data_IF_929574340136
#
_entry.id   IF_929574340136
#
_cell.length_a   1.000
_cell.length_b   1.000
_cell.length_c   1.000
_cell.angle_alpha   90.00
_cell.angle_beta   90.00
_cell.angle_gamma   90.00
#
_symmetry.space_group_name_H-M   'P 1'
#
loop_
_entity.id
_entity.type
_entity.pdbx_description
1 polymer ?
#
# COMPACT_ATOMS: atom_id res chain seq x y z
N UNK A 1 -3.92 -63.03 65.41
CA UNK A 1 -4.86 -62.11 64.65
C UNK A 1 -4.57 -61.34 64.99
N UNK A 2 -3.30 -60.66 63.69
CA UNK A 2 -2.68 -59.36 64.07
C UNK A 2 -2.74 -58.87 62.52
N UNK A 3 -3.91 -57.92 62.31
CA UNK A 3 -3.83 -57.69 61.10
C UNK A 3 -4.27 -55.93 60.87
N UNK A 4 -3.87 -55.57 61.91
CA UNK A 4 -3.56 -54.44 61.86
C UNK A 4 -2.86 -53.63 62.00
N UNK A 5 -1.59 -54.22 62.00
CA UNK A 5 -0.12 -53.23 61.72
C UNK A 5 0.43 -52.71 60.29
N UNK A 6 -0.14 -53.55 59.66
CA UNK A 6 0.21 -53.28 57.68
C UNK A 6 -0.78 -52.18 57.62
N UNK A 7 -2.03 -52.06 57.85
CA UNK A 7 -2.37 -51.06 57.40
C UNK A 7 -2.00 -50.02 57.57
N UNK A 8 -1.39 -49.14 59.12
CA UNK A 8 -1.31 -48.15 59.48
C UNK A 8 0.31 -48.04 58.97
N UNK A 9 0.83 -48.72 58.52
CA UNK A 9 2.54 -48.84 58.18
C UNK A 9 2.12 -47.70 56.45
N UNK A 10 1.04 -48.55 55.56
CA UNK A 10 1.14 -48.09 54.45
C UNK A 10 0.41 -46.58 54.18
N UNK A 11 -0.03 -46.26 55.26
CA UNK A 11 -0.77 -44.89 55.88
C UNK A 11 0.38 -43.43 55.77
N UNK A 12 1.10 -44.48 56.21
CA UNK A 12 2.38 -43.12 56.69
C UNK A 12 3.52 -43.25 55.21
N UNK A 13 3.21 -43.90 54.59
CA UNK A 13 4.57 -43.93 53.18
C UNK A 13 3.95 -42.85 52.20
N UNK A 14 2.54 -42.83 52.41
CA UNK A 14 1.65 -41.83 51.32
C UNK A 14 1.67 -40.15 51.72
N UNK A 15 2.04 -40.47 52.62
CA UNK A 15 2.16 -38.76 53.93
C UNK A 15 3.50 -37.82 53.43
N UNK A 16 4.58 -38.70 53.64
CA UNK A 16 6.06 -38.17 53.06
C UNK A 16 6.59 -37.53 51.62
N UNK A 17 5.87 -38.30 51.02
CA UNK A 17 5.96 -38.10 49.36
C UNK A 17 5.35 -37.21 48.59
N UNK A 18 3.64 -37.08 49.25
CA UNK A 18 3.06 -35.63 48.85
C UNK A 18 3.57 -34.53 49.22
N UNK A 19 3.94 -33.86 49.79
CA UNK A 19 4.97 -32.12 49.96
C UNK A 19 5.51 -32.55 49.04
N UNK A 20 6.72 -33.57 48.58
CA UNK A 20 7.81 -33.46 47.30
C UNK A 20 6.88 -33.29 46.18
N UNK A 21 6.12 -34.15 45.97
CA UNK A 21 5.20 -34.02 44.63
C UNK A 21 4.41 -32.49 44.70
N UNK A 22 3.82 -32.40 45.33
CA UNK A 22 3.56 -30.98 45.60
C UNK A 22 4.38 -29.54 45.30
N UNK A 23 5.37 -30.01 46.01
CA UNK A 23 6.71 -28.81 45.69
C UNK A 23 7.54 -29.14 44.41
N UNK A 24 7.80 -30.17 43.63
CA UNK A 24 7.76 -30.57 42.14
C UNK A 24 6.96 -29.89 41.35
N UNK A 25 5.57 -30.04 41.90
CA UNK A 25 4.34 -29.62 40.64
C UNK A 25 4.46 -28.07 40.97
N UNK A 26 4.65 -27.48 42.06
CA UNK A 26 4.21 -25.93 41.94
C UNK A 26 5.70 -25.29 41.18
N UNK A 27 6.74 -26.01 41.26
CA UNK A 27 8.21 -25.61 40.11
C UNK A 27 8.25 -26.04 38.84
N UNK A 28 7.70 -26.96 38.93
CA UNK A 28 7.15 -27.05 37.31
C UNK A 28 6.26 -26.06 36.43
N UNK A 29 4.95 -26.03 37.61
CA UNK A 29 3.73 -25.17 37.01
C UNK A 29 4.25 -23.37 37.33
N UNK A 30 5.03 -23.17 38.04
CA UNK A 30 6.34 -21.82 38.31
C UNK A 30 6.82 -21.35 36.63
N UNK A 31 7.99 -22.93 36.66
CA UNK A 31 8.85 -22.38 35.21
C UNK A 31 7.87 -22.59 33.80
N UNK A 32 6.52 -23.15 33.97
CA UNK A 32 5.81 -23.26 32.74
C UNK A 32 5.35 -22.24 32.82
N UNK A 33 4.79 -21.48 33.91
CA UNK A 33 3.97 -20.42 33.24
C UNK A 33 5.45 -18.87 33.16
N UNK A 34 6.76 -18.79 33.62
CA UNK A 34 7.67 -18.04 33.63
C UNK A 34 7.62 -18.01 32.33
N UNK A 35 8.47 -19.81 31.41
CA UNK A 35 8.61 -19.94 30.21
C UNK A 35 7.00 -19.28 29.06
N UNK A 36 6.08 -19.47 29.49
CA UNK A 36 5.16 -18.93 28.71
C UNK A 36 5.02 -17.55 28.77
N UNK A 37 5.13 -16.76 29.85
CA UNK A 37 5.39 -15.38 30.42
C UNK A 37 6.13 -14.97 29.15
N UNK A 38 7.74 -15.36 29.45
CA UNK A 38 8.65 -15.04 28.28
C UNK A 38 8.44 -15.15 26.99
N UNK A 39 7.98 -16.09 26.11
CA UNK A 39 7.29 -16.35 25.04
C UNK A 39 6.19 -15.32 25.00
N UNK A 40 5.14 -15.35 25.43
CA UNK A 40 4.00 -14.32 25.01
C UNK A 40 4.85 -12.73 25.03
N UNK A 41 5.70 -12.40 26.03
CA UNK A 41 6.44 -10.71 26.03
C UNK A 41 7.23 -11.19 24.62
N UNK A 42 8.00 -12.24 24.08
CA UNK A 42 9.09 -12.19 22.80
C UNK A 42 8.06 -12.21 21.83
N UNK A 43 6.87 -12.66 21.49
CA UNK A 43 5.67 -12.56 20.53
C UNK A 43 5.14 -11.35 20.53
N UNK A 44 5.16 -10.90 21.78
CA UNK A 44 4.16 -9.29 21.69
C UNK A 44 5.18 -7.99 21.40
N UNK A 45 6.56 -8.25 21.66
CA UNK A 45 7.36 -7.41 21.06
C UNK A 45 7.51 -7.63 19.64
N UNK A 46 7.66 -8.98 19.00
CA UNK A 46 7.63 -8.98 17.81
C UNK A 46 6.99 -8.89 16.78
N UNK A 47 5.43 -8.94 17.69
CA UNK A 47 4.39 -8.20 16.69
C UNK A 47 4.45 -6.29 16.72
N UNK A 48 4.60 -5.80 17.34
CA UNK A 48 4.73 -4.24 17.56
C UNK A 48 6.03 -4.03 17.18
N UNK A 49 7.12 -4.94 16.64
CA UNK A 49 8.32 -4.46 15.98
C UNK A 49 7.78 -4.51 14.47
N UNK A 50 6.95 -5.37 14.03
CA UNK A 50 6.17 -5.65 12.78
C UNK A 50 5.19 -3.71 12.39
N UNK A 51 4.11 -4.23 13.43
CA UNK A 51 3.46 -2.88 13.46
C UNK A 51 3.96 -1.84 12.90
N UNK A 52 5.11 -1.01 14.10
CA UNK A 52 6.25 -0.47 13.52
C UNK A 52 6.80 0.43 12.29
N UNK A 53 7.21 -1.14 11.74
CA UNK A 53 7.89 -1.23 10.70
C UNK A 53 7.08 -0.79 9.62
N UNK A 54 5.65 -1.49 9.47
CA UNK A 54 4.85 -1.14 8.80
C UNK A 54 4.08 0.45 8.59
N UNK A 55 3.87 0.57 9.90
CA UNK A 55 3.76 2.17 9.65
C UNK A 55 4.43 3.45 9.16
N UNK A 56 6.24 2.75 10.11
CA UNK A 56 7.28 3.49 9.05
C UNK A 56 6.94 3.82 7.54
N UNK A 57 7.31 2.38 6.88
CA UNK A 57 6.72 2.02 5.58
C UNK A 57 5.74 2.65 4.90
N UNK A 58 4.47 2.91 5.60
CA UNK A 58 3.68 3.02 5.31
C UNK A 58 2.80 5.06 5.19
N UNK A 59 3.79 5.35 6.29
CA UNK A 59 4.81 6.95 6.17
C UNK A 59 4.98 7.21 4.99
N UNK A 60 6.24 6.97 4.82
CA UNK A 60 6.80 6.77 3.21
C UNK A 60 5.78 6.59 2.28
N UNK A 61 5.41 6.01 1.99
CA UNK A 61 4.28 5.65 1.06
C UNK A 61 3.36 6.61 0.48
N UNK A 62 2.82 6.99 1.46
CA UNK A 62 1.38 8.23 2.02
C UNK A 62 2.77 9.35 1.29
N UNK A 63 3.33 9.95 2.05
CA UNK A 63 4.79 10.94 1.36
C UNK A 63 4.54 10.99 -0.09
N UNK A 64 4.88 9.77 -0.75
CA UNK A 64 5.48 9.22 -2.32
C UNK A 64 3.64 9.64 -2.53
N UNK A 65 3.13 9.52 -2.07
CA UNK A 65 1.21 9.44 -2.74
C UNK A 65 0.71 11.29 -2.90
N UNK A 66 0.99 11.51 -1.68
CA UNK A 66 1.49 12.84 -1.84
C UNK A 66 2.04 14.15 -2.18
N UNK A 67 3.23 13.28 -2.87
CA UNK A 67 3.74 14.30 -3.94
C UNK A 67 3.21 13.69 -5.25
N UNK A 68 3.08 12.59 -6.25
CA UNK A 68 1.84 12.41 -6.92
C UNK A 68 1.49 13.39 -6.99
N UNK A 69 0.10 13.20 -5.83
CA UNK A 69 -1.00 14.35 -5.89
C UNK A 69 -0.49 15.67 -6.08
N UNK A 70 0.02 15.95 -5.88
CA UNK A 70 1.34 17.67 -5.85
C UNK A 70 1.55 18.22 -6.94
N UNK A 71 2.00 16.51 -8.21
CA UNK A 71 2.34 16.85 -9.38
C UNK A 71 0.85 17.10 -10.02
N UNK A 72 0.19 16.23 -9.69
CA UNK A 72 -1.41 16.22 -10.43
C UNK A 72 -2.12 17.15 -10.23
N UNK A 73 -1.75 18.24 -9.38
CA UNK A 73 -2.82 19.47 -8.56
C UNK A 73 -1.90 20.41 -9.77
N UNK A 74 -0.49 20.28 -9.67
CA UNK A 74 0.04 21.48 -10.86
C UNK A 74 -0.03 21.23 -12.04
N UNK A 75 -0.44 20.32 -12.83
CA UNK A 75 -0.76 19.81 -14.02
C UNK A 75 -2.09 20.27 -13.98
N UNK A 76 -3.17 20.19 -13.15
CA UNK A 76 -4.49 20.68 -13.35
C UNK A 76 -4.59 22.47 -13.19
N UNK A 77 -3.32 22.85 -12.78
CA UNK A 77 -3.63 24.05 -12.51
C UNK A 77 -2.54 24.99 -13.83
N UNK A 78 -1.80 24.23 -14.32
CA UNK A 78 -0.78 25.07 -15.60
C UNK A 78 -0.90 24.00 -16.43
N UNK A 79 -0.43 22.75 -16.36
CA UNK A 79 -0.08 21.98 -17.62
C UNK A 79 -1.33 21.71 -18.74
N UNK A 80 -2.65 21.52 -17.93
CA UNK A 80 -3.65 21.51 -18.39
C UNK A 80 -4.60 22.49 -19.59
N UNK A 81 -4.75 23.71 -18.55
CA UNK A 81 -5.00 24.85 -19.14
C UNK A 81 -4.27 25.62 -20.04
N UNK A 82 -2.66 24.84 -19.67
CA UNK A 82 -1.84 25.02 -21.66
C UNK A 82 -2.19 24.42 -22.30
N UNK A 83 -2.45 22.93 -22.01
CA UNK A 83 -3.08 22.34 -23.47
C UNK A 83 -4.26 23.13 -24.38
N UNK A 84 -4.75 23.20 -23.15
CA UNK A 84 -6.19 23.89 -24.10
C UNK A 84 -6.00 24.82 -24.62
N UNK A 85 -5.27 26.36 -24.32
CA UNK A 85 -4.84 27.43 -24.59
C UNK A 85 -3.85 26.79 -26.48
N UNK A 86 -3.30 25.62 -26.19
CA UNK A 86 -2.64 25.34 -27.27
C UNK A 86 -3.27 24.88 -28.61
N UNK A 87 -4.28 24.37 -27.64
CA UNK A 87 -5.30 23.50 -28.81
C UNK A 87 -6.07 24.82 -29.30
N UNK A 88 -6.12 25.52 -28.81
CA UNK A 88 -6.93 26.70 -29.43
C UNK A 88 -6.01 27.45 -30.59
N UNK A 89 -4.67 27.66 -30.43
CA UNK A 89 -4.22 28.55 -30.98
C UNK A 89 -3.94 27.33 -32.25
N UNK A 90 -3.78 25.92 -32.56
CA UNK A 90 -3.40 25.18 -33.19
C UNK A 90 -4.72 25.39 -34.21
N UNK A 91 -6.48 25.51 -33.37
CA UNK A 91 -7.40 26.13 -34.29
C UNK A 91 -7.35 27.18 -35.32
N UNK A 92 -6.95 28.23 -34.58
CA UNK A 92 -6.87 29.27 -35.13
C UNK A 92 -5.94 29.59 -36.64
N UNK A 93 -5.03 28.76 -36.34
CA UNK A 93 -3.63 28.34 -37.60
C UNK A 93 -4.73 27.94 -38.08
N UNK A 94 -5.56 26.26 -38.30
CA UNK A 94 -5.94 25.86 -39.28
C UNK A 94 -7.16 26.66 -39.88
N UNK A 95 -8.10 27.55 -39.15
CA UNK A 95 -9.09 28.16 -39.86
C UNK A 95 -8.09 29.42 -40.70
N UNK A 96 -7.18 29.97 -40.48
CA UNK A 96 -6.40 30.98 -41.21
C UNK A 96 -6.01 30.64 -42.21
N UNK A 97 -5.54 29.03 -42.45
CA UNK A 97 -5.28 28.67 -43.44
C UNK A 97 -6.49 28.05 -44.90
N UNK A 98 -7.38 28.06 -44.51
CA UNK A 98 -8.79 27.39 -45.18
C UNK A 98 -9.27 29.25 -45.44
N UNK A 99 -9.02 30.03 -45.07
CA UNK A 99 -9.54 31.47 -45.09
C UNK A 99 -8.39 32.11 -46.31
N UNK A 100 -7.56 32.15 -46.83
CA UNK A 100 -6.39 32.36 -47.17
C UNK A 100 -6.15 31.50 -48.38
N UNK A 101 -6.56 31.75 -49.55
CA UNK A 101 -6.91 31.51 -50.70
C UNK A 101 -5.09 31.24 -51.25
N UNK A 102 -5.16 29.71 -51.62
CA UNK A 102 -3.61 29.30 -51.82
C UNK A 102 -2.87 28.89 -50.24
N UNK A 103 -3.41 28.45 -49.42
CA UNK A 103 -3.08 28.16 -48.13
C UNK A 103 -1.79 26.85 -48.45
N UNK A 104 -0.64 27.20 -47.71
CA UNK A 104 0.74 26.32 -47.85
C UNK A 104 0.24 25.05 -47.11
N UNK A 105 -0.06 24.00 -47.00
CA UNK A 105 -0.26 22.87 -45.99
C UNK A 105 1.37 22.77 -45.21
N UNK A 106 2.21 22.84 -46.00
CA UNK A 106 3.62 22.24 -45.25
C UNK A 106 3.78 23.64 -44.41
N UNK A 107 3.43 25.11 -44.36
CA UNK A 107 3.04 25.97 -43.33
C UNK A 107 2.60 25.98 -42.17
N UNK A 108 1.47 25.05 -42.55
CA UNK A 108 0.05 25.04 -41.44
C UNK A 108 0.74 23.53 -40.81
N UNK A 109 1.40 22.54 -41.58
CA UNK A 109 1.99 21.37 -40.57
C UNK A 109 3.51 21.89 -39.94
N UNK A 110 3.92 22.79 -40.29
CA UNK A 110 5.50 22.95 -39.32
C UNK A 110 4.98 24.38 -38.31
N UNK A 111 3.67 25.04 -38.24
CA UNK A 111 3.63 25.60 -37.07
C UNK A 111 2.63 24.90 -36.32
N UNK A 112 2.16 23.68 -36.64
CA UNK A 112 1.09 22.73 -35.78
C UNK A 112 2.43 21.24 -34.96
N UNK A 113 3.23 21.42 -35.92
CA UNK A 113 4.71 20.12 -34.97
C UNK A 113 4.87 20.75 -33.60
N UNK A 114 5.34 22.15 -33.70
CA UNK A 114 5.73 22.11 -31.82
C UNK A 114 4.29 21.90 -30.71
N UNK A 115 3.08 22.38 -31.61
CA UNK A 115 1.72 22.28 -30.56
C UNK A 115 1.61 21.13 -30.24
N UNK A 116 1.58 19.71 -31.43
CA UNK A 116 1.40 18.22 -31.14
C UNK A 116 2.68 18.00 -30.31
N UNK A 117 4.02 18.13 -30.38
CA UNK A 117 5.39 17.76 -29.43
C UNK A 117 4.71 18.26 -27.97
N UNK A 118 4.90 20.01 -27.79
CA UNK A 118 3.90 19.64 -25.98
C UNK A 118 3.00 19.32 -25.82
N UNK A 119 1.71 19.05 -26.62
CA UNK A 119 0.78 18.37 -25.95
C UNK A 119 1.07 16.66 -26.18
N UNK A 120 1.86 15.62 -26.51
CA UNK A 120 2.48 14.78 -26.18
C UNK A 120 3.75 15.01 -25.00
N UNK A 121 4.17 15.86 -24.57
CA UNK A 121 5.16 16.25 -23.67
C UNK A 121 3.85 16.00 -22.17
N UNK A 122 3.01 16.81 -22.35
CA UNK A 122 1.97 17.01 -21.54
C UNK A 122 1.89 15.13 -21.06
N UNK A 123 1.28 14.68 -21.90
CA UNK A 123 0.62 13.13 -22.22
C UNK A 123 1.71 12.34 -21.24
N UNK A 124 3.28 12.31 -21.91
CA UNK A 124 4.19 11.33 -21.39
C UNK A 124 4.28 12.10 -19.66
N UNK A 125 4.23 12.90 -19.66
CA UNK A 125 4.07 13.55 -18.02
C UNK A 125 3.04 12.82 -16.84
N UNK A 126 2.24 12.56 -18.05
CA UNK A 126 0.90 12.33 -16.94
C UNK A 126 0.71 10.72 -17.18
N UNK A 127 1.53 10.03 -18.12
CA UNK A 127 1.93 8.24 -18.12
C UNK A 127 2.79 8.06 -17.03
N UNK A 128 4.00 8.84 -16.94
CA UNK A 128 5.09 8.78 -15.90
C UNK A 128 4.47 8.40 -14.61
N UNK A 129 3.32 9.91 -14.39
CA UNK A 129 3.13 10.26 -12.97
C UNK A 129 1.73 8.94 -12.84
N UNK A 130 1.30 8.07 -13.62
CA UNK A 130 0.40 7.26 -13.36
C UNK A 130 1.44 5.77 -12.93
N UNK A 131 2.50 5.42 -13.39
CA UNK A 131 3.01 4.83 -13.54
C UNK A 131 3.99 4.67 -12.28
N UNK A 132 4.25 5.81 -11.38
CA UNK A 132 5.14 6.39 -10.59
C UNK A 132 3.52 5.49 -9.56
N UNK A 133 2.38 6.27 -9.50
CA UNK A 133 1.47 6.26 -8.73
C UNK A 133 1.11 4.50 -8.40
N UNK A 134 0.91 3.55 -9.85
CA UNK A 134 1.45 2.39 -9.62
C UNK A 134 2.25 1.85 -9.06
N UNK A 135 3.87 2.24 -9.24
CA UNK A 135 4.41 1.71 -8.10
C UNK A 135 4.55 1.82 -6.62
N UNK A 136 3.41 2.82 -6.09
CA UNK A 136 2.90 2.18 -4.86
C UNK A 136 2.00 1.68 -4.44
N UNK A 137 2.87 0.14 -4.02
CA UNK A 137 1.56 -0.68 -3.72
C UNK A 137 1.26 -1.32 -2.20
N UNK A 138 0.25 -1.51 -2.29
CA UNK A 138 -0.49 -1.66 -0.75
C UNK A 138 0.36 -2.86 -0.34
N UNK A 139 1.19 -4.05 -0.83
CA UNK A 139 2.26 -5.31 -0.91
C UNK A 139 3.79 -4.49 -0.08
N UNK A 140 4.23 -3.30 -0.43
CA UNK A 140 5.13 -2.69 0.73
C UNK A 140 4.94 -2.51 1.87
N UNK A 141 3.68 -2.54 2.44
CA UNK A 141 3.67 -2.29 3.74
C UNK A 141 3.28 -3.55 4.40
N UNK A 142 2.96 -4.06 3.77
CA UNK A 142 2.72 -5.91 4.23
C UNK A 142 3.87 -6.80 4.19
N UNK A 143 4.87 -6.33 3.51
CA UNK A 143 6.59 -6.93 3.00
C UNK A 143 7.29 -6.29 4.19
N UNK A 144 6.92 -5.20 4.72
CA UNK A 144 7.34 -4.51 5.92
C UNK A 144 7.25 -4.86 7.22
N UNK A 145 6.09 -5.96 7.15
CA UNK A 145 5.84 -6.44 8.49
C UNK A 145 6.39 -7.84 8.58
N UNK A 146 6.65 -8.20 7.81
CA UNK A 146 7.31 -9.66 7.41
C UNK A 146 6.31 -10.88 6.73
N UNK A 147 5.15 -10.28 6.05
CA UNK A 147 3.85 -10.79 5.66
C UNK A 147 4.45 -11.31 4.24
N UNK A 148 5.65 -11.45 3.90
CA UNK A 148 5.59 -12.31 2.28
C UNK A 148 5.35 -13.97 2.14
N UNK A 149 5.09 -14.21 1.25
CA UNK A 149 4.46 -13.45 0.05
C UNK A 149 2.78 -13.30 0.26
N UNK A 150 2.52 -11.94 0.33
CA UNK A 150 1.89 -11.76 -0.11
C UNK A 150 0.54 -11.22 -1.09
N UNK A 151 0.06 -11.98 -2.08
CA UNK A 151 -0.98 -11.91 -3.19
C UNK A 151 -2.47 -11.48 -2.21
N UNK A 152 -2.66 -10.13 -3.30
CA UNK A 152 -4.05 -9.66 -2.56
C UNK A 152 -5.38 -10.51 -2.43
N UNK A 153 -5.11 -11.63 -3.08
CA UNK A 153 -6.16 -12.86 -2.54
C UNK A 153 -5.91 -13.95 -2.12
N UNK A 154 -4.98 -13.75 -1.00
CA UNK A 154 -5.00 -14.47 -0.07
C UNK A 154 -5.88 -14.70 1.17
N UNK A 155 -6.64 -14.72 1.05
CA UNK A 155 -7.87 -15.09 1.93
C UNK A 155 -6.78 -15.79 3.14
N UNK A 156 -6.64 -16.65 3.03
CA UNK A 156 -5.43 -17.22 4.16
C UNK A 156 -4.82 -16.70 4.15
N UNK A 157 -3.59 -16.07 4.13
CA UNK A 157 -3.11 -14.75 4.83
C UNK A 157 -3.62 -13.53 5.54
N UNK A 158 -5.03 -13.05 5.05
CA UNK A 158 -5.41 -12.22 5.71
C UNK A 158 -6.30 -12.77 7.18
N UNK A 159 -6.55 -14.45 6.81
CA UNK A 159 -7.01 -15.08 8.08
C UNK A 159 -5.64 -14.96 9.17
N UNK A 160 -4.48 -14.98 8.90
CA UNK A 160 -3.61 -15.91 9.68
C UNK A 160 -2.97 -14.42 10.27
N UNK A 161 -2.83 -12.75 9.38
CA UNK A 161 -2.91 -11.56 10.27
C UNK A 161 -3.64 -11.77 11.08
N UNK A 162 -4.55 -11.82 10.63
CA UNK A 162 -6.05 -11.68 12.18
C UNK A 162 -5.54 -12.43 13.17
N UNK A 163 -5.53 -13.71 13.27
CA UNK A 163 -4.80 -14.33 14.17
C UNK A 163 -3.50 -13.81 14.92
N UNK A 164 -2.64 -13.26 14.14
CA UNK A 164 -1.20 -12.83 14.84
C UNK A 164 -1.71 -11.52 15.30
N UNK A 165 -2.52 -10.81 15.07
CA UNK A 165 -2.95 -9.93 15.48
C UNK A 165 -2.46 -8.90 14.38
N UNK A 166 -1.97 -8.51 13.38
CA UNK A 166 -1.87 -8.18 12.67
C UNK A 166 -2.90 -7.50 11.67
N UNK A 167 -4.03 -7.05 12.28
CA UNK A 167 -5.50 -6.14 11.37
C UNK A 167 -4.52 -4.87 11.44
N UNK A 168 -4.01 -4.10 12.29
CA UNK A 168 -3.63 -2.43 11.99
C UNK A 168 -2.68 -2.92 10.59
N UNK A 169 -2.04 -3.80 10.36
CA UNK A 169 -1.07 -3.84 9.58
C UNK A 169 -1.99 -4.05 8.11
N UNK A 170 -3.02 -4.62 8.18
CA UNK A 170 -3.80 -4.84 6.98
C UNK A 170 -4.55 -3.35 6.55
N UNK A 171 -5.22 -2.73 7.77
CA UNK A 171 -5.84 -1.19 7.67
C UNK A 171 -4.81 -0.25 7.07
N UNK A 172 -3.80 -0.24 7.64
CA UNK A 172 -2.80 0.63 6.28
C UNK A 172 -2.15 0.00 4.98
N UNK A 173 -2.27 -0.89 4.72
CA UNK A 173 -2.34 -1.33 3.71
C UNK A 173 -3.90 -1.20 2.61
N UNK A 174 -4.56 -1.08 3.56
CA UNK A 174 -5.89 -0.41 2.53
C UNK A 174 -6.19 0.79 2.47
N UNK A 175 -5.66 1.53 3.44
CA UNK A 175 -5.44 3.22 3.64
C UNK A 175 -4.53 3.59 2.02
N UNK A 176 -3.55 2.84 1.81
CA UNK A 176 -2.54 2.78 0.91
C UNK A 176 -3.30 2.56 -0.59
N UNK A 177 -4.10 1.21 -0.68
CA UNK A 177 -5.10 0.76 -1.56
C UNK A 177 -6.38 2.31 -2.13
N UNK A 178 -6.93 2.72 -0.92
CA UNK A 178 -7.75 3.93 -1.64
C UNK A 178 -7.31 4.70 -1.63
N UNK A 179 -6.11 5.83 -0.64
CA UNK A 179 -5.80 6.94 -1.63
C UNK A 179 -5.30 6.15 -3.06
N UNK A 180 -4.24 5.87 -3.39
CA UNK A 180 -3.87 5.28 -4.71
C UNK A 180 -4.71 4.93 -5.66
N UNK A 181 -6.22 4.80 -5.59
CA UNK A 181 -7.07 4.22 -6.34
C UNK A 181 -7.93 5.80 -6.73
N UNK A 182 -7.89 6.59 -5.62
CA UNK A 182 -8.56 7.23 -5.41
C UNK A 182 -7.85 8.67 -6.83
N UNK A 183 -6.27 8.52 -6.70
CA UNK A 183 -5.09 9.43 -7.64
C UNK A 183 -5.53 8.90 -9.22
N UNK A 184 -5.21 7.23 -9.43
CA UNK A 184 -5.35 6.84 -10.58
C UNK A 184 -6.95 6.87 -10.70
N UNK A 185 -7.67 7.14 -10.87
CA UNK A 185 -9.04 7.42 -11.77
C UNK A 185 -9.04 9.59 -12.04
N UNK A 186 -8.21 9.97 -10.98
CA UNK A 186 -7.95 11.16 -11.59
C UNK A 186 -7.22 11.55 -12.39
N UNK A 187 -6.05 10.94 -12.63
CA UNK A 187 -5.01 10.99 -13.66
C UNK A 187 -5.29 10.16 -14.89
N UNK A 188 -6.13 9.09 -14.64
CA UNK A 188 -7.30 8.62 -15.99
C UNK A 188 -7.76 9.16 -16.31
N UNK A 189 -9.05 10.14 -15.71
CA UNK A 189 -9.61 11.54 -16.29
C UNK A 189 -9.26 12.62 -16.84
N UNK A 190 -7.83 12.71 -16.43
CA UNK A 190 -6.97 13.69 -17.15
C UNK A 190 -6.35 13.81 -18.42
N UNK A 191 -5.66 12.22 -18.21
CA UNK A 191 -4.97 11.61 -19.43
C UNK A 191 -6.16 11.64 -20.92
N UNK A 192 -7.67 11.17 -20.95
CA UNK A 192 -8.32 11.06 -21.29
C UNK A 192 -8.74 12.13 -22.25
N UNK A 193 -9.04 14.01 -21.36
CA UNK A 193 -8.98 15.12 -21.36
C UNK A 193 -7.15 15.11 -22.35
N UNK A 194 -6.59 15.38 -22.14
CA UNK A 194 -4.77 15.23 -23.23
C UNK A 194 -5.62 14.37 -24.47
N UNK A 195 -5.86 13.39 -24.36
CA UNK A 195 -6.26 12.79 -25.38
C UNK A 195 -7.12 13.01 -26.08
N UNK A 196 -7.99 13.72 -25.99
CA UNK A 196 -9.52 14.50 -26.54
C UNK A 196 -8.51 15.29 -27.24
N UNK A 197 -7.75 16.54 -26.74
CA UNK A 197 -7.25 17.48 -26.92
C UNK A 197 -6.00 17.22 -28.18
N UNK A 198 -5.51 16.10 -27.92
CA UNK A 198 -4.72 15.61 -28.99
C UNK A 198 -5.31 15.44 -30.51
N UNK A 199 -6.16 14.97 -30.62
CA UNK A 199 -7.75 13.95 -31.51
C UNK A 199 -7.75 15.18 -32.00
N UNK A 200 -8.49 16.36 -31.59
CA UNK A 200 -8.81 17.36 -31.93
C UNK A 200 -8.34 18.56 -32.81
N UNK A 201 -6.55 18.07 -32.44
CA UNK A 201 -5.80 18.95 -33.74
C UNK A 201 -5.54 18.07 -34.98
N UNK A 202 -6.00 16.44 -34.52
CA UNK A 202 -5.75 16.06 -35.73
C UNK A 202 -6.79 15.89 -36.97
N UNK A 203 -7.71 16.16 -36.23
CA UNK A 203 -9.36 16.05 -37.02
C UNK A 203 -9.65 17.68 -37.84
#
# INVERSE_FOLDING_TARGET
>A
MNSNSLWMQNQKMGSKWMPIAAAVAISVATGATLYMTIRYLKADHIRIQRIRQAKQKHRELIAELLECKGILDYMNKESIPRAEALTDKAHEIVEQNKNTEGGDLNETKQKLVPIEHELAGIGEQLLQLMERIDGVTPAHVLNAAGLEPWTELDITLKKDAIKQGLNPVLELAGDIRAIRKGLIRKAEKRAETVAKLKDSIKA
#
